data_IF_700823806257
#
_entry.id   IF_700823806257
#
_cell.length_a   1.000
_cell.length_b   1.000
_cell.length_c   1.000
_cell.angle_alpha   90.00
_cell.angle_beta   90.00
_cell.angle_gamma   90.00
#
_symmetry.space_group_name_H-M   'P 1'
#
loop_
_entity.id
_entity.type
_entity.pdbx_description
1 polymer ?
#
# COMPACT_ATOMS: atom_id res chain seq x y z
N UNK A 1 -11.08 -25.63 6.51
CA UNK A 1 -9.84 -25.17 7.14
C UNK A 1 -9.65 -23.72 7.07
N UNK A 2 -9.78 -22.69 7.13
CA UNK A 2 -8.76 -21.60 7.27
C UNK A 2 -7.76 -21.41 7.14
N UNK A 3 -7.05 -21.30 6.62
CA UNK A 3 -5.29 -20.90 6.76
C UNK A 3 -5.19 -19.51 6.96
N UNK A 4 -5.32 -19.02 8.34
CA UNK A 4 -5.24 -17.31 8.50
C UNK A 4 -3.88 -17.04 9.18
N UNK A 5 -3.25 -17.83 9.51
CA UNK A 5 -1.72 -18.21 9.78
C UNK A 5 -1.21 -19.05 9.19
N UNK A 6 -0.37 -19.02 8.18
CA UNK A 6 0.55 -19.99 7.41
C UNK A 6 1.78 -20.25 8.23
N UNK A 7 2.83 -21.19 8.07
CA UNK A 7 4.06 -21.40 8.42
C UNK A 7 5.12 -21.68 7.31
N UNK A 8 6.17 -20.59 6.59
CA UNK A 8 7.10 -20.78 5.91
C UNK A 8 8.05 -20.35 6.19
N UNK A 9 9.32 -21.58 6.07
CA UNK A 9 10.56 -21.55 6.13
C UNK A 9 10.38 -21.16 7.95
N UNK A 10 10.10 -21.47 8.57
CA UNK A 10 9.92 -21.59 10.03
C UNK A 10 9.06 -19.72 10.44
N UNK A 11 8.80 -18.87 10.09
CA UNK A 11 8.16 -17.90 10.41
C UNK A 11 6.56 -17.88 9.51
N UNK A 12 5.98 -17.28 11.31
CA UNK A 12 4.42 -17.05 10.78
C UNK A 12 4.12 -15.87 10.06
N UNK A 13 3.22 -16.18 8.76
CA UNK A 13 2.93 -15.31 8.17
C UNK A 13 1.19 -15.55 8.16
N UNK A 14 0.76 -14.05 8.02
CA UNK A 14 -0.73 -13.94 8.21
C UNK A 14 -0.69 -13.92 6.45
N UNK A 15 -2.03 -14.54 6.17
CA UNK A 15 -2.70 -14.92 4.86
C UNK A 15 -3.88 -13.49 4.44
N UNK A 16 -4.23 -13.55 3.38
CA UNK A 16 -5.34 -12.63 3.21
C UNK A 16 -6.69 -13.55 3.67
N UNK A 17 -6.89 -14.44 3.96
CA UNK A 17 -8.16 -15.62 5.14
C UNK A 17 -7.98 -14.71 6.08
N UNK A 18 -6.92 -14.37 6.83
CA UNK A 18 -6.78 -13.63 8.04
C UNK A 18 -7.60 -12.03 8.16
N UNK A 19 -7.64 -11.02 7.07
CA UNK A 19 -8.13 -9.94 7.35
C UNK A 19 -9.81 -10.12 6.97
N UNK A 20 -9.94 -11.02 5.68
CA UNK A 20 -11.70 -11.16 5.87
C UNK A 20 -12.49 -11.79 7.00
N UNK A 21 -11.18 -12.69 7.90
CA UNK A 21 -12.10 -12.91 8.81
C UNK A 21 -11.84 -11.76 10.40
N UNK A 22 -11.14 -11.83 10.25
CA UNK A 22 -10.44 -9.99 11.40
C UNK A 22 -11.75 -9.31 11.20
N UNK A 23 -11.67 -8.84 10.03
CA UNK A 23 -12.45 -7.25 9.62
C UNK A 23 -13.61 -7.45 9.03
N UNK A 24 -14.28 -8.51 9.78
CA UNK A 24 -15.76 -8.83 8.99
C UNK A 24 -16.49 -7.53 9.13
N UNK A 25 -18.13 -7.66 8.49
CA UNK A 25 -18.95 -6.36 8.35
C UNK A 25 -18.41 -5.03 7.83
N UNK A 26 -17.55 -4.67 7.08
CA UNK A 26 -16.82 -3.31 6.59
C UNK A 26 -16.22 -2.69 7.75
N UNK A 27 -15.27 -3.17 9.16
CA UNK A 27 -14.85 -2.82 9.94
C UNK A 27 -13.59 -1.71 9.51
N UNK A 28 -13.59 -1.99 8.27
CA UNK A 28 -12.22 -1.22 7.85
C UNK A 28 -12.84 0.22 6.79
N UNK A 29 -14.11 0.19 6.95
CA UNK A 29 -15.38 1.39 5.98
C UNK A 29 -14.48 2.91 5.63
N UNK A 30 -14.00 3.23 5.08
CA UNK A 30 -13.68 4.37 4.60
C UNK A 30 -12.12 4.74 4.64
N UNK A 31 -11.53 3.55 5.54
CA UNK A 31 -10.01 3.35 5.63
C UNK A 31 -9.58 3.59 4.39
N UNK A 32 -8.25 4.39 4.43
CA UNK A 32 -7.32 4.25 3.68
C UNK A 32 -6.19 3.57 4.39
N UNK A 33 -5.59 2.00 3.73
CA UNK A 33 -4.79 1.33 4.21
C UNK A 33 -3.08 1.47 3.14
N UNK A 34 -1.99 1.70 4.11
CA UNK A 34 -0.82 1.80 3.63
C UNK A 34 -0.01 0.84 4.48
N UNK A 35 0.70 0.23 3.54
CA UNK A 35 1.47 -0.74 3.65
C UNK A 35 2.73 -0.65 3.27
N UNK A 36 4.19 -0.84 4.28
CA UNK A 36 5.55 -0.47 3.84
C UNK A 36 6.34 -1.67 3.78
N UNK A 37 5.94 -2.85 3.53
CA UNK A 37 5.89 -4.30 3.14
C UNK A 37 6.53 -4.74 2.22
N UNK A 38 7.89 -4.99 1.98
CA UNK A 38 8.14 -5.86 0.41
C UNK A 38 7.18 -6.64 0.34
N UNK A 39 7.20 -6.48 -1.29
CA UNK A 39 6.47 -7.60 -2.05
C UNK A 39 4.87 -7.43 -1.83
N UNK A 40 4.54 -6.80 -1.48
CA UNK A 40 3.07 -6.73 -0.93
C UNK A 40 1.83 -6.74 -1.76
N UNK A 41 2.23 -5.86 -2.81
CA UNK A 41 1.28 -6.51 -4.28
C UNK A 41 2.21 -7.23 -5.07
N UNK A 42 3.00 -8.28 -4.64
CA UNK A 42 4.15 -9.21 -5.05
C UNK A 42 5.52 -8.74 -5.81
N UNK A 43 6.13 -9.75 -6.14
CA UNK A 43 7.56 -9.36 -6.57
C UNK A 43 7.95 -10.14 -7.90
N UNK A 44 9.11 -9.55 -8.22
CA UNK A 44 9.86 -9.89 -9.40
C UNK A 44 9.16 -9.46 -10.62
N UNK A 45 8.38 -8.42 -10.59
CA UNK A 45 7.70 -7.42 -11.69
C UNK A 45 6.11 -8.46 -11.70
N UNK A 46 6.07 -9.27 -10.97
CA UNK A 46 4.59 -9.96 -10.84
C UNK A 46 3.72 -9.73 -9.93
N UNK A 47 2.44 -9.33 -10.20
CA UNK A 47 1.36 -8.81 -9.35
C UNK A 47 0.48 -10.00 -8.77
N UNK A 48 0.91 -9.50 -7.23
CA UNK A 48 -0.44 -10.31 -6.44
C UNK A 48 -1.71 -9.47 -5.29
N UNK A 49 -2.84 -9.32 -6.16
CA UNK A 49 -3.52 -8.33 -5.45
C UNK A 49 -4.15 -9.28 -4.15
N UNK A 50 -4.23 -10.29 -3.94
CA UNK A 50 -4.74 -11.18 -2.90
C UNK A 50 -4.78 -10.55 -1.41
N UNK A 51 -4.13 -9.83 -1.30
CA UNK A 51 -3.87 -9.20 0.03
C UNK A 51 -4.58 -8.26 0.02
N UNK A 52 -4.66 -7.27 -0.92
CA UNK A 52 -5.21 -5.87 -1.06
C UNK A 52 -6.44 -6.00 -1.37
N UNK A 53 -7.24 -7.25 -2.03
CA UNK A 53 -8.63 -7.77 -2.31
C UNK A 53 -8.81 -7.86 -0.75
N UNK A 54 -8.80 -8.82 -0.53
CA UNK A 54 -9.45 -8.70 1.09
C UNK A 54 -9.06 -7.48 2.31
N UNK A 55 -8.61 -6.43 1.84
CA UNK A 55 -8.51 -5.63 2.47
C UNK A 55 -9.64 -4.54 1.94
N UNK A 56 -10.00 -4.65 0.90
CA UNK A 56 -10.62 -3.50 -0.04
C UNK A 56 -12.30 -4.76 0.86
N UNK A 57 -12.08 -5.82 0.60
CA UNK A 57 -13.52 -6.70 0.96
C UNK A 57 -14.19 -6.38 2.44
N UNK A 58 -12.98 -6.12 3.22
CA UNK A 58 -13.14 -5.47 4.53
C UNK A 58 -13.38 -4.31 4.83
N UNK A 59 -13.92 -3.56 3.75
CA UNK A 59 -14.28 -1.96 4.05
C UNK A 59 -13.00 -0.76 3.16
N UNK A 60 -11.97 -1.29 3.37
CA UNK A 60 -11.06 -0.19 2.66
C UNK A 60 -11.21 0.20 1.56
N UNK A 61 -11.01 1.63 1.62
CA UNK A 61 -11.29 3.03 0.23
C UNK A 61 -10.55 2.38 -1.10
N UNK A 62 -8.96 2.59 -0.29
CA UNK A 62 -7.52 2.35 -1.11
C UNK A 62 -7.05 1.56 -0.47
N UNK A 63 -5.79 0.90 -0.83
CA UNK A 63 -5.02 -0.10 -0.47
C UNK A 63 -3.37 0.90 -1.18
N UNK A 64 -2.73 0.93 -0.23
CA UNK A 64 -0.98 1.86 -1.12
C UNK A 64 -0.10 0.82 -0.27
N UNK A 65 0.46 0.02 -1.51
CA UNK A 65 2.15 -0.75 -0.81
C UNK A 65 2.85 -0.83 -2.14
N UNK A 66 3.76 -1.83 -2.00
CA UNK A 66 4.92 -1.99 -3.27
C UNK A 66 4.70 -2.93 -3.71
N UNK A 67 4.77 -2.88 -5.28
CA UNK A 67 5.88 -3.76 -5.82
C UNK A 67 7.18 -4.51 -5.60
N UNK A 68 7.60 -5.40 -5.52
CA UNK A 68 8.80 -5.96 -5.54
C UNK A 68 9.52 -5.20 -4.03
N UNK A 69 11.15 -5.85 -3.89
CA UNK A 69 11.76 -5.48 -2.37
C UNK A 69 11.82 -4.27 -2.33
N UNK A 70 11.11 -3.27 -1.04
CA UNK A 70 11.80 -2.09 -0.63
C UNK A 70 12.41 -1.54 0.47
N UNK A 71 13.33 -0.72 0.65
CA UNK A 71 14.31 -0.07 1.74
C UNK A 71 12.66 0.68 2.63
N UNK A 72 13.00 0.24 3.51
CA UNK A 72 12.49 0.35 4.71
C UNK A 72 12.71 2.51 5.07
N UNK A 73 13.53 2.89 4.40
CA UNK A 73 13.86 4.47 4.55
C UNK A 73 12.78 5.23 3.25
N UNK A 74 13.02 4.42 2.13
CA UNK A 74 11.94 4.83 0.77
C UNK A 74 10.53 4.57 0.84
N UNK A 75 10.29 3.26 1.82
CA UNK A 75 8.93 3.00 2.43
C UNK A 75 8.19 4.44 3.31
N UNK A 76 8.96 4.65 4.05
CA UNK A 76 8.50 5.45 4.84
C UNK A 76 8.30 7.14 4.52
N UNK A 77 9.32 7.20 3.47
CA UNK A 77 9.68 8.69 2.85
C UNK A 77 8.18 8.76 2.06
N UNK A 78 7.85 7.58 1.18
CA UNK A 78 6.72 7.58 0.50
C UNK A 78 5.51 7.73 1.26
N UNK A 79 5.24 7.11 2.68
CA UNK A 79 4.34 7.09 3.47
C UNK A 79 3.92 8.27 3.85
N UNK A 80 4.87 8.82 4.56
CA UNK A 80 5.24 10.74 5.27
C UNK A 80 4.96 11.50 3.91
N UNK A 81 5.71 11.55 2.81
CA UNK A 81 5.03 12.61 1.66
C UNK A 81 3.52 12.02 0.92
N UNK A 82 3.14 10.81 1.05
CA UNK A 82 1.70 10.28 0.75
C UNK A 82 0.69 11.36 2.20
N UNK A 83 0.51 10.56 3.16
CA UNK A 83 -0.01 11.22 4.22
C UNK A 83 -0.10 12.94 4.07
N UNK A 84 1.07 13.44 3.88
CA UNK A 84 0.98 14.72 4.02
C UNK A 84 0.47 15.56 2.72
N UNK A 85 0.21 15.15 1.51
CA UNK A 85 -0.30 15.33 0.63
C UNK A 85 -1.88 14.84 0.56
N UNK A 86 -2.21 14.17 1.57
CA UNK A 86 -3.49 13.92 1.80
C UNK A 86 -4.21 15.03 2.95
N UNK A 87 -3.44 15.24 3.97
CA UNK A 87 -3.72 16.16 4.59
C UNK A 87 -4.13 17.69 4.16
N UNK A 88 -3.47 17.84 3.07
CA UNK A 88 -3.31 19.01 2.30
C UNK A 88 -4.55 18.61 1.28
N UNK A 89 -5.40 18.06 1.56
CA UNK A 89 -6.67 17.57 0.61
C UNK A 89 -6.54 17.00 -0.69
N UNK A 90 -5.36 16.55 -1.07
CA UNK A 90 -5.14 15.98 -2.18
C UNK A 90 -6.22 14.38 -2.25
N UNK A 91 -6.61 13.24 -3.14
CA UNK A 91 -6.82 12.42 -3.50
C UNK A 91 -5.55 11.39 -2.98
N UNK A 92 -6.26 9.96 -2.98
CA UNK A 92 -4.79 9.29 -2.86
C UNK A 92 -3.43 9.02 -3.64
N UNK A 93 -4.27 8.81 -5.34
CA UNK A 93 -3.48 8.80 -6.22
C UNK A 93 -2.22 10.05 -6.69
N UNK A 94 -3.02 10.88 -6.31
CA UNK A 94 -2.48 12.54 -6.55
C UNK A 94 -1.59 12.63 -5.17
N UNK A 95 -1.67 11.87 -4.43
CA UNK A 95 -0.65 11.85 -3.31
C UNK A 95 0.23 11.64 -3.39
N UNK A 96 0.10 9.77 -3.74
CA UNK A 96 1.39 9.17 -4.13
C UNK A 96 2.28 9.50 -5.36
N UNK A 97 1.71 9.88 -6.10
CA UNK A 97 2.68 10.71 -7.40
C UNK A 97 3.26 11.87 -6.81
N UNK A 98 2.65 12.63 -5.71
CA UNK A 98 3.36 13.71 -5.62
C UNK A 98 4.54 13.37 -4.29
N UNK A 99 4.49 12.29 -3.22
CA UNK A 99 5.34 11.71 -2.73
C UNK A 99 6.50 10.97 -3.73
N UNK A 100 5.67 10.33 -4.49
CA UNK A 100 7.21 9.77 -6.04
C UNK A 100 7.85 11.07 -6.78
N UNK A 101 7.43 12.28 -7.22
CA UNK A 101 8.16 13.44 -7.54
C UNK A 101 8.93 13.56 -6.62
N UNK A 102 8.78 13.64 -4.86
CA UNK A 102 9.71 13.93 -4.48
C UNK A 102 10.84 13.19 -4.17
N UNK A 103 10.38 11.75 -3.80
CA UNK A 103 11.08 10.90 -3.49
C UNK A 103 11.74 9.95 -4.38
N UNK A 104 11.57 10.19 -5.68
CA UNK A 104 11.33 9.00 -6.94
C UNK A 104 10.48 8.15 -6.92
N UNK A 105 9.95 7.66 -8.20
CA UNK A 105 9.21 7.23 -8.85
C UNK A 105 9.42 5.50 -8.35
N UNK A 106 11.13 4.98 -8.08
CA UNK A 106 11.13 3.77 -7.72
C UNK A 106 12.54 4.02 -6.95
N UNK A 107 12.44 2.61 -5.98
CA UNK A 107 13.33 2.46 -5.14
C UNK A 107 14.72 1.61 -5.66
N UNK A 108 15.66 2.46 -6.76
CA UNK A 108 16.46 1.57 -7.03
C UNK A 108 17.52 1.19 -6.08
N UNK A 109 17.76 1.89 -4.69
CA UNK A 109 18.61 1.16 -3.37
C UNK A 109 18.64 0.28 -3.26
N UNK A 110 17.77 -0.50 -3.18
CA UNK A 110 17.71 -2.01 -2.80
C UNK A 110 17.91 -2.55 -3.78
N UNK A 111 17.79 -2.59 -4.35
CA UNK A 111 18.46 -3.18 -6.09
C UNK A 111 19.50 -3.09 -6.38
N UNK A 112 20.71 -1.59 -6.17
CA UNK A 112 21.34 -1.47 -5.85
C UNK A 112 22.26 -2.15 -4.84
N UNK A 113 21.73 -2.19 -3.79
CA UNK A 113 22.20 -2.69 -2.57
C UNK A 113 22.68 -4.35 -2.94
N UNK A 114 21.98 -4.90 -3.36
CA UNK A 114 22.21 -6.19 -4.02
C UNK A 114 22.85 -6.77 -5.25
N UNK A 115 23.10 -6.05 -5.89
CA UNK A 115 24.65 -6.09 -6.26
C UNK A 115 23.73 -6.16 -7.83
N UNK A 116 22.63 -5.59 -7.91
CA UNK A 116 21.83 -5.22 -9.38
C UNK A 116 22.63 -4.31 -9.94
N UNK A 117 22.44 -4.39 -11.54
CA UNK A 117 22.94 -3.39 -12.98
C UNK A 117 21.71 -2.78 -13.27
N UNK A 118 20.60 -2.80 -13.16
CA UNK A 118 19.23 -2.55 -14.09
C UNK A 118 18.82 -2.18 -13.11
N UNK A 119 19.04 -0.33 -12.51
CA UNK A 119 18.28 -0.39 -11.17
C UNK A 119 16.58 -0.21 -11.05
N UNK A 120 16.51 0.17 -12.76
CA UNK A 120 15.04 0.12 -12.76
C UNK A 120 14.09 -0.99 -13.06
N UNK A 121 14.65 -1.92 -12.94
CA UNK A 121 13.80 -3.11 -13.47
C UNK A 121 13.07 -4.03 -12.73
N UNK A 122 14.04 -4.29 -11.76
CA UNK A 122 13.01 -4.42 -10.39
C UNK A 122 13.39 -3.78 -9.14
N UNK A 123 13.51 -2.28 -9.53
CA UNK A 123 13.25 -1.83 -8.63
C UNK A 123 11.61 -1.58 -7.62
N UNK A 124 11.52 -1.08 -6.54
CA UNK A 124 10.32 -0.90 -6.10
C UNK A 124 9.42 -0.24 -6.28
N UNK A 125 8.42 0.28 -6.19
CA UNK A 125 7.37 1.56 -6.84
C UNK A 125 5.94 1.03 -6.02
N UNK A 126 5.65 2.57 -5.31
CA UNK A 126 4.18 2.53 -5.38
C UNK A 126 3.47 2.16 -6.29
N UNK A 127 1.96 1.39 -5.54
CA UNK A 127 1.13 1.07 -6.39
C UNK A 127 -0.51 1.51 -5.44
N UNK A 128 -1.36 1.94 -5.81
CA UNK A 128 -2.74 2.43 -5.38
C UNK A 128 -4.06 1.42 -6.19
N UNK A 129 -4.67 0.71 -4.95
CA UNK A 129 -5.39 -0.66 -5.30
C UNK A 129 -6.51 0.50 -4.81
N UNK A 130 -7.91 0.17 -5.56
CA UNK A 130 -8.70 0.32 -5.27
C UNK A 130 -9.83 2.22 -5.58
N UNK A 131 -10.33 2.55 -4.91
CA UNK A 131 -10.96 4.34 -5.10
C UNK A 131 -9.68 4.74 -5.05
N UNK A 132 -8.87 5.28 -6.48
CA UNK A 132 -7.95 6.16 -6.69
C UNK A 132 -8.08 7.60 -5.96
N UNK A 133 -9.66 8.28 -6.19
CA UNK A 133 -10.16 9.40 -5.67
C UNK A 133 -10.08 9.48 -4.40
N UNK A 134 -9.84 8.71 -3.58
CA UNK A 134 -10.28 8.28 -2.04
C UNK A 134 -9.95 9.52 -1.32
N UNK A 135 -10.13 10.05 -0.12
CA UNK A 135 -9.74 11.77 0.31
C UNK A 135 -9.75 11.10 1.88
N UNK A 136 -8.89 12.00 1.97
CA UNK A 136 -8.70 11.48 3.75
C UNK A 136 -9.76 12.44 5.04
N UNK A 137 -10.29 13.76 4.14
CA UNK A 137 -11.88 14.59 4.50
C UNK A 137 -12.19 14.84 3.12
N UNK A 138 -13.96 14.28 3.25
CA UNK A 138 -14.57 15.11 2.55
C UNK A 138 -15.15 16.54 3.42
N UNK A 139 -14.61 17.39 2.58
CA UNK A 139 -15.03 18.71 2.86
C UNK A 139 -16.28 19.08 2.66
N UNK A 140 -16.64 18.35 1.86
CA UNK A 140 -18.72 18.63 1.29
C UNK A 140 -19.57 18.03 2.21
N UNK A 141 -18.65 16.66 3.11
CA UNK A 141 -19.72 16.29 4.18
C UNK A 141 -19.55 17.13 5.22
N UNK A 142 -18.85 17.78 5.77
CA UNK A 142 -18.59 18.32 6.90
C UNK A 142 -19.36 19.99 6.89
N UNK A 143 -19.12 20.51 5.33
CA UNK A 143 -20.05 21.79 5.13
C UNK A 143 -22.17 21.26 5.25
N UNK A 144 -21.96 20.14 5.48
CA UNK A 144 -23.63 19.37 5.29
C UNK A 144 -24.11 19.23 6.96
N UNK A 145 -23.04 19.07 7.79
CA UNK A 145 -23.38 18.99 9.39
C UNK A 145 -23.06 19.70 10.45
N UNK A 146 -22.93 21.45 9.60
CA UNK A 146 -23.00 22.59 10.13
C UNK A 146 -23.89 23.71 9.73
#
# INVERSE_FOLDING_TARGET
MTHRVIKVNGNYCITPDFFSAAYRGGQLNGTIVFSETCEFFGGNNILDLSMSNALLDAGARAVVGFVNNVYAVYSRSMLWGTVNQLIMGKNILQAVDAAAATYGPDDIYWYMSQGGTQPHRYAAFALVHGDDTAVLYDLNESAAAA
#
